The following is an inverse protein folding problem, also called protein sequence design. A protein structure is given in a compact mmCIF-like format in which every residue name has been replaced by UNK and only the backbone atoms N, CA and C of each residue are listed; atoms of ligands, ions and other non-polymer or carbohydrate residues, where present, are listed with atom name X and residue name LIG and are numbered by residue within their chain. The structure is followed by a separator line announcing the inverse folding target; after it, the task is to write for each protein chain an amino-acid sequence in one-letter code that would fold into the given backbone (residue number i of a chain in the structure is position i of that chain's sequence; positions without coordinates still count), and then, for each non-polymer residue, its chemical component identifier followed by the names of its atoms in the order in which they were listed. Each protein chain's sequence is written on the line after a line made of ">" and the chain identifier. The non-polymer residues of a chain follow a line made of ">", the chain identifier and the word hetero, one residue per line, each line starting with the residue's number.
data_IF_890476241597
#
_entry.id   IF_890476241597
#
_cell.length_a   1.000
_cell.length_b   1.000
_cell.length_c   1.000
_cell.angle_alpha   90.00
_cell.angle_beta   90.00
_cell.angle_gamma   90.00
#
_symmetry.space_group_name_H-M   'P 1'
#
loop_
_entity.id
_entity.type
_entity.pdbx_description
1 polymer ?
#
# COMPACT_ATOMS: atom_id res chain seq x y z
N UNK A 1 -9.44 12.46 37.10
CA UNK A 1 -9.19 10.81 36.66
C UNK A 1 -10.17 10.66 36.21
N UNK A 2 -10.05 10.48 34.88
CA UNK A 2 -10.58 9.75 33.64
C UNK A 2 -11.08 8.59 33.31
N UNK A 3 -11.89 7.87 33.92
CA UNK A 3 -12.29 6.38 33.01
C UNK A 3 -12.03 5.90 32.00
N UNK A 4 -11.66 4.78 31.63
CA UNK A 4 -11.92 4.57 30.26
C UNK A 4 -12.77 4.01 30.07
N UNK A 5 -13.64 5.13 28.96
CA UNK A 5 -15.03 4.31 28.23
C UNK A 5 -15.19 3.09 27.78
N UNK A 6 -16.09 1.66 27.99
CA UNK A 6 -16.61 0.76 28.23
C UNK A 6 -16.25 0.55 26.36
N UNK A 7 -15.26 -0.26 25.76
CA UNK A 7 -15.22 -0.45 24.37
C UNK A 7 -16.60 -1.61 23.75
N UNK A 8 -17.42 -0.97 23.24
CA UNK A 8 -18.48 -1.76 23.11
C UNK A 8 -18.23 -2.61 21.90
N UNK A 9 -18.17 -3.86 21.69
CA UNK A 9 -17.78 -4.59 20.53
C UNK A 9 -18.82 -4.44 19.53
N UNK A 10 -18.24 -4.67 18.60
CA UNK A 10 -18.95 -4.33 17.25
C UNK A 10 -19.65 -5.68 17.02
N UNK A 11 -21.00 -5.74 16.79
CA UNK A 11 -22.03 -6.45 16.84
C UNK A 11 -22.29 -6.57 15.09
N UNK A 12 -22.06 -7.27 14.62
CA UNK A 12 -22.67 -7.50 12.60
C UNK A 12 -23.81 -8.04 12.77
N UNK A 13 -24.57 -6.30 12.08
CA UNK A 13 -25.92 -7.11 12.31
C UNK A 13 -27.00 -7.63 11.58
N UNK A 14 -26.06 -8.76 10.67
CA UNK A 14 -26.60 -9.83 9.50
C UNK A 14 -26.45 -11.32 9.95
N UNK A 15 -24.91 -11.44 10.88
CA UNK A 15 -24.99 -12.47 11.90
C UNK A 15 -26.15 -12.57 12.87
N UNK A 16 -26.51 -11.46 13.80
CA UNK A 16 -27.31 -11.23 14.66
C UNK A 16 -28.51 -11.64 13.96
N UNK A 17 -29.15 -10.95 12.50
CA UNK A 17 -30.54 -11.15 11.76
C UNK A 17 -30.44 -12.58 11.78
N UNK A 18 -29.62 -13.43 11.22
CA UNK A 18 -29.62 -14.91 11.23
C UNK A 18 -29.56 -15.70 12.23
N UNK A 19 -29.16 -15.42 13.09
CA UNK A 19 -29.41 -16.28 14.47
C UNK A 19 -30.62 -16.07 15.10
N UNK A 20 -31.68 -14.73 14.97
CA UNK A 20 -32.41 -14.43 15.33
C UNK A 20 -33.70 -15.04 14.49
N UNK A 21 -33.73 -15.81 12.89
CA UNK A 21 -34.48 -15.92 12.15
C UNK A 21 -34.55 -17.47 12.26
N UNK A 22 -35.55 -17.56 12.82
CA UNK A 22 -36.65 -19.28 12.96
C UNK A 22 -36.80 -19.40 11.28
N UNK A 23 -36.70 -20.28 10.88
CA UNK A 23 -37.10 -21.15 9.99
C UNK A 23 -37.85 -21.91 9.72
N UNK A 24 -38.12 -22.54 10.78
CA UNK A 24 -38.93 -23.74 10.53
C UNK A 24 -40.27 -24.01 10.58
N UNK A 25 -41.26 -22.68 9.93
CA UNK A 25 -42.34 -22.75 9.51
C UNK A 25 -42.15 -22.21 7.87
N UNK A 26 -43.46 -21.93 7.39
CA UNK A 26 -43.57 -21.27 5.80
C UNK A 26 -43.52 -19.97 5.64
N UNK A 27 -43.17 -19.35 7.13
CA UNK A 27 -42.51 -17.73 6.84
C UNK A 27 -41.61 -17.44 7.84
N UNK A 28 -40.89 -17.48 7.60
CA UNK A 28 -39.30 -16.64 8.63
C UNK A 28 -39.79 -15.85 9.85
N UNK A 29 -39.86 -16.12 10.90
CA UNK A 29 -40.12 -15.57 12.31
C UNK A 29 -39.06 -15.08 12.65
N UNK A 30 -38.80 -13.40 13.28
CA UNK A 30 -37.85 -12.97 14.08
C UNK A 30 -37.89 -13.62 15.40
N UNK A 31 -36.79 -14.46 16.46
CA UNK A 31 -37.16 -14.56 17.87
C UNK A 31 -36.30 -13.80 17.82
N UNK A 32 -37.28 -12.79 19.65
CA UNK A 32 -36.47 -11.87 20.61
C UNK A 32 -35.56 -12.77 21.90
N UNK A 33 -34.49 -13.38 21.27
CA UNK A 33 -33.60 -14.10 22.09
C UNK A 33 -32.32 -13.60 22.02
N UNK A 34 -31.82 -13.03 23.55
CA UNK A 34 -30.16 -12.79 23.45
C UNK A 34 -29.24 -13.87 22.70
N UNK A 35 -28.14 -13.12 21.30
CA UNK A 35 -27.76 -13.34 20.51
C UNK A 35 -26.47 -13.43 21.27
N UNK A 36 -25.75 -14.51 21.29
CA UNK A 36 -23.97 -14.73 21.94
C UNK A 36 -23.36 -13.87 20.47
N UNK A 37 -22.75 -12.81 20.85
CA UNK A 37 -21.79 -11.58 20.39
C UNK A 37 -20.64 -12.41 19.64
N UNK A 38 -20.81 -12.95 18.07
CA UNK A 38 -19.66 -13.81 17.55
C UNK A 38 -18.83 -12.46 17.09
N UNK A 39 -17.28 -12.48 17.44
CA UNK A 39 -15.88 -12.69 16.52
C UNK A 39 -15.58 -10.86 16.67
N UNK A 40 -14.47 -10.83 18.07
CA UNK A 40 -13.58 -10.40 17.31
C UNK A 40 -13.15 -8.61 17.31
N UNK A 41 -14.20 -8.03 16.30
CA UNK A 41 -13.60 -6.48 15.96
C UNK A 41 -14.49 -5.81 17.03
N UNK A 42 -13.36 -5.14 17.70
CA UNK A 42 -13.84 -3.90 18.23
C UNK A 42 -14.22 -2.88 17.27
N UNK A 43 -15.47 -2.10 17.46
CA UNK A 43 -15.60 -0.76 17.37
C UNK A 43 -15.01 0.42 17.42
N UNK A 44 -14.57 0.73 16.61
CA UNK A 44 -14.03 2.33 16.86
C UNK A 44 -15.11 3.39 16.58
N UNK A 45 -14.64 3.67 17.53
CA UNK A 45 -15.36 4.87 18.38
C UNK A 45 -15.30 6.12 17.23
N UNK A 46 -16.29 6.43 16.06
CA UNK A 46 -16.31 7.27 15.36
C UNK A 46 -15.84 8.71 15.61
N UNK A 47 -15.90 9.31 17.27
CA UNK A 47 -15.52 10.57 17.29
C UNK A 47 -14.34 10.33 18.20
N UNK A 48 -13.57 9.06 18.55
CA UNK A 48 -12.05 8.92 18.60
C UNK A 48 -11.26 9.45 17.76
N UNK A 49 -11.97 8.88 16.33
CA UNK A 49 -11.51 8.52 15.13
C UNK A 49 -11.60 10.62 14.52
N UNK A 50 -12.41 11.09 14.53
CA UNK A 50 -12.82 12.50 14.32
C UNK A 50 -11.57 13.35 15.27
N UNK A 51 -12.07 13.26 16.08
CA UNK A 51 -10.76 14.02 17.29
C UNK A 51 -9.35 13.78 16.54
N UNK A 52 -8.99 12.32 15.95
CA UNK A 52 -7.36 12.25 16.07
C UNK A 52 -7.64 12.88 14.65
N UNK A 53 -8.26 12.83 13.90
CA UNK A 53 -8.10 13.56 12.60
C UNK A 53 -7.96 15.01 12.62
N UNK A 54 -8.58 15.72 13.69
CA UNK A 54 -8.37 17.52 13.81
C UNK A 54 -7.26 18.37 13.63
N UNK A 55 -7.11 19.01 12.95
CA UNK A 55 -5.92 19.34 12.78
C UNK A 55 -6.25 20.94 13.60
N UNK A 56 -7.25 21.81 13.07
CA UNK A 56 -7.34 22.89 14.07
C UNK A 56 -9.44 23.28 14.28
N UNK A 57 -9.30 23.32 15.38
CA UNK A 57 -10.78 23.82 15.72
C UNK A 57 -11.62 25.02 15.67
N UNK A 58 -10.80 25.66 15.01
CA UNK A 58 -11.32 27.20 15.17
C UNK A 58 -10.56 28.27 14.16
N UNK A 59 -10.82 28.66 13.04
CA UNK A 59 -12.26 29.50 12.81
C UNK A 59 -12.85 28.55 12.51
N UNK A 60 -12.61 27.76 11.55
CA UNK A 60 -13.33 26.76 10.85
C UNK A 60 -12.61 25.27 11.24
N UNK A 61 -13.13 24.12 11.47
CA UNK A 61 -12.47 22.92 12.28
C UNK A 61 -11.97 22.24 10.42
N UNK A 62 -10.37 22.05 10.72
CA UNK A 62 -9.71 21.63 9.36
C UNK A 62 -9.29 20.13 10.23
N UNK A 63 -10.06 19.18 9.30
CA UNK A 63 -9.33 17.87 9.26
C UNK A 63 -8.77 17.28 8.31
N UNK A 64 -7.40 16.30 8.72
CA UNK A 64 -6.78 15.99 8.20
C UNK A 64 -6.97 14.33 7.98
N UNK A 65 -7.48 13.35 7.42
CA UNK A 65 -7.64 12.03 7.07
C UNK A 65 -6.49 11.27 7.35
N UNK A 66 -5.77 11.74 6.29
CA UNK A 66 -4.76 11.37 6.36
C UNK A 66 -3.39 11.50 7.38
N UNK A 67 -3.29 12.08 8.73
CA UNK A 67 -2.56 11.93 9.70
C UNK A 67 -3.11 10.45 10.10
N UNK A 68 -2.50 9.58 11.01
CA UNK A 68 -2.20 8.91 11.50
C UNK A 68 -1.81 9.38 12.72
N UNK A 69 -2.72 9.23 13.90
CA UNK A 69 -2.86 9.00 15.52
C UNK A 69 -1.46 8.80 16.39
N UNK A 70 -1.61 7.99 15.58
CA UNK A 70 -0.09 7.23 16.26
C UNK A 70 1.08 8.04 16.25
N UNK A 71 1.28 9.27 15.39
CA UNK A 71 2.36 10.27 15.23
C UNK A 71 1.89 11.45 16.19
N UNK A 72 1.36 11.07 17.19
CA UNK A 72 0.82 12.37 18.09
C UNK A 72 1.13 12.32 19.56
N UNK A 73 1.48 10.90 19.90
CA UNK A 73 2.22 10.17 20.88
C UNK A 73 3.29 10.08 21.55
N UNK A 74 4.53 11.00 21.84
CA UNK A 74 5.57 10.30 22.72
C UNK A 74 5.06 8.77 22.93
N UNK A 75 5.40 7.56 22.42
CA UNK A 75 5.08 6.63 22.95
C UNK A 75 6.22 6.53 23.23
N UNK A 76 6.46 5.51 24.76
CA UNK A 76 7.96 5.09 24.96
C UNK A 76 8.63 4.54 24.15
N UNK A 77 10.13 5.15 24.01
CA UNK A 77 10.81 4.33 22.71
C UNK A 77 11.02 2.75 22.83
N UNK A 78 10.01 1.78 22.27
CA UNK A 78 9.82 0.71 22.02
C UNK A 78 11.72 0.19 21.56
N UNK A 79 12.11 -0.63 22.49
CA UNK A 79 13.46 -0.88 21.96
C UNK A 79 13.56 -1.42 20.53
N UNK A 80 14.31 -0.02 19.58
CA UNK A 80 14.06 -0.95 18.39
C UNK A 80 14.31 -1.86 18.27
N UNK A 81 13.12 -3.09 18.08
CA UNK A 81 13.06 -4.15 17.53
C UNK A 81 14.53 -4.56 16.36
N UNK A 82 15.14 -5.61 16.46
CA UNK A 82 16.64 -5.78 15.38
C UNK A 82 15.53 -6.05 14.28
N UNK A 83 16.24 -4.98 13.20
CA UNK A 83 15.93 -5.25 11.83
C UNK A 83 16.07 -6.60 11.77
N UNK A 84 14.92 -7.40 11.00
CA UNK A 84 14.98 -8.81 10.57
C UNK A 84 15.72 -8.96 9.61
N UNK A 85 17.26 -9.44 9.67
CA UNK A 85 18.50 -9.38 8.35
C UNK A 85 17.61 -10.41 6.94
N UNK A 86 17.40 -9.47 6.34
CA UNK A 86 16.65 -9.89 5.11
C UNK A 86 18.07 -11.09 4.62
N UNK A 87 17.51 -11.88 4.10
CA UNK A 87 18.93 -13.02 3.62
C UNK A 87 19.15 -12.45 2.05
N UNK A 88 19.91 -12.59 2.03
CA UNK A 88 20.75 -11.74 0.43
C UNK A 88 20.14 -13.04 -0.64
N UNK A 89 19.79 -12.95 -1.42
CA UNK A 89 19.14 -13.73 -2.31
C UNK A 89 19.90 -13.26 -4.09
N UNK A 90 20.67 -13.84 -4.13
CA UNK A 90 21.19 -14.00 -5.81
C UNK A 90 20.38 -14.40 -6.65
N UNK A 91 20.39 -13.54 -7.74
CA UNK A 91 19.28 -14.41 -9.19
C UNK A 91 20.72 -14.05 -10.36
N UNK A 92 21.09 -14.91 -10.37
CA UNK A 92 22.12 -15.04 -11.66
C UNK A 92 21.29 -15.29 -13.05
N UNK A 93 20.22 -16.05 -13.08
CA UNK A 93 19.92 -16.25 -14.47
C UNK A 93 18.42 -16.49 -13.84
N UNK A 94 17.88 -15.18 -13.94
CA UNK A 94 16.04 -15.15 -13.93
C UNK A 94 15.49 -15.86 -14.77
N UNK A 95 14.33 -16.35 -14.48
CA UNK A 95 13.48 -16.92 -15.58
C UNK A 95 12.75 -16.12 -16.43
N UNK A 96 12.54 -14.41 -15.48
CA UNK A 96 11.99 -13.66 -16.88
C UNK A 96 12.14 -12.24 -15.94
N UNK A 97 11.73 -11.08 -16.11
CA UNK A 97 12.01 -9.67 -15.41
C UNK A 97 11.01 -8.96 -15.02
N UNK A 98 10.49 -8.98 -13.72
CA UNK A 98 9.52 -7.62 -13.23
C UNK A 98 9.81 -6.22 -13.75
N UNK A 99 9.40 -5.50 -14.21
CA UNK A 99 9.97 -4.22 -14.35
C UNK A 99 9.00 -3.51 -13.32
N UNK A 100 9.78 -2.43 -12.31
CA UNK A 100 9.11 -1.44 -11.67
C UNK A 100 9.97 0.00 -11.81
N UNK A 101 9.04 0.97 -12.65
CA UNK A 101 9.09 2.54 -12.68
C UNK A 101 8.52 2.81 -11.55
N UNK A 102 9.80 4.02 -10.63
CA UNK A 102 9.70 4.38 -9.63
C UNK A 102 9.27 6.00 -9.95
N UNK A 103 8.62 6.74 -8.84
CA UNK A 103 8.67 8.13 -9.22
C UNK A 103 9.43 8.99 -8.61
N UNK A 104 9.80 8.50 -7.40
CA UNK A 104 10.60 9.05 -6.21
C UNK A 104 10.46 10.70 -6.54
N UNK A 105 9.22 10.76 -5.15
CA UNK A 105 9.08 12.47 -5.42
C UNK A 105 10.21 13.04 -4.39
N UNK A 106 10.82 13.60 -5.04
CA UNK A 106 12.17 14.77 -4.01
C UNK A 106 13.10 13.86 -4.24
N UNK A 107 13.44 12.92 -4.44
CA UNK A 107 14.30 12.07 -4.68
C UNK A 107 14.48 10.89 -3.38
N UNK A 108 13.57 10.39 -2.70
CA UNK A 108 13.21 9.90 -1.79
C UNK A 108 12.50 8.40 -2.54
N UNK A 109 12.53 7.29 -1.88
CA UNK A 109 11.85 6.07 -2.14
C UNK A 109 10.49 6.44 -1.16
N UNK A 110 9.57 6.88 -2.23
CA UNK A 110 7.80 6.73 -1.60
C UNK A 110 7.20 5.19 -0.98
N UNK A 111 6.16 5.81 -0.59
CA UNK A 111 5.40 4.63 -0.13
C UNK A 111 4.79 3.77 -1.12
N UNK A 112 4.08 5.04 -2.34
CA UNK A 112 3.98 3.73 -3.61
C UNK A 112 4.59 3.21 -4.08
N UNK A 113 6.10 3.75 -3.74
CA UNK A 113 7.21 3.27 -4.67
C UNK A 113 7.33 1.82 -3.84
N UNK A 114 7.44 1.49 -2.70
CA UNK A 114 7.78 0.53 -1.76
C UNK A 114 6.96 -0.69 -1.86
N UNK A 115 5.19 0.00 -2.10
CA UNK A 115 4.17 -1.03 -2.81
C UNK A 115 4.47 -1.72 -3.82
N UNK A 116 4.85 -1.06 -4.86
CA UNK A 116 5.49 -1.59 -6.06
C UNK A 116 6.40 -2.71 -6.12
N UNK A 117 7.60 -1.90 -5.45
CA UNK A 117 8.56 -2.67 -5.08
C UNK A 117 8.05 -4.22 -4.78
N UNK A 118 7.11 -4.15 -3.63
CA UNK A 118 7.11 -5.68 -2.60
C UNK A 118 5.82 -6.50 -3.56
N UNK A 119 5.24 -5.63 -4.24
CA UNK A 119 3.94 -6.28 -5.53
C UNK A 119 5.31 -7.11 -6.59
N UNK A 120 6.53 -6.42 -7.49
CA UNK A 120 6.84 -6.92 -8.41
C UNK A 120 7.78 -7.98 -7.56
N UNK A 121 7.97 -7.99 -6.24
CA UNK A 121 8.88 -8.99 -5.54
C UNK A 121 7.89 -10.61 -5.79
N UNK A 122 6.59 -10.38 -5.40
CA UNK A 122 5.48 -11.33 -4.81
C UNK A 122 5.49 -12.04 -6.44
N UNK A 123 5.63 -11.40 -6.95
CA UNK A 123 5.10 -11.65 -8.80
C UNK A 123 6.71 -12.69 -9.56
N UNK A 124 7.36 -12.26 -8.95
CA UNK A 124 9.08 -12.63 -9.41
C UNK A 124 9.36 -13.82 -8.11
N UNK A 125 8.74 -14.01 -7.47
CA UNK A 125 9.03 -15.63 -6.29
C UNK A 125 8.28 -16.16 -6.72
N UNK A 126 7.03 -16.39 -7.37
CA UNK A 126 6.30 -17.08 -7.76
C UNK A 126 6.07 -17.78 -8.85
N UNK A 127 7.60 -17.21 -9.76
CA UNK A 127 8.27 -18.14 -10.87
C UNK A 127 9.75 -18.07 -10.63
N UNK A 128 10.23 -17.40 -10.58
CA UNK A 128 11.60 -17.49 -10.22
C UNK A 128 12.05 -16.32 -10.93
N UNK A 129 11.35 -14.99 -10.88
CA UNK A 129 11.52 -13.60 -11.88
C UNK A 129 12.86 -13.32 -11.02
N UNK A 130 13.35 -11.79 -11.33
CA UNK A 130 13.87 -10.92 -10.81
C UNK A 130 12.78 -9.58 -11.00
N UNK A 131 13.47 -8.78 -9.73
CA UNK A 131 12.68 -7.39 -10.32
C UNK A 131 13.66 -6.54 -10.56
N UNK A 132 13.49 -5.54 -11.40
CA UNK A 132 14.46 -4.45 -11.91
C UNK A 132 13.55 -3.12 -11.60
N UNK A 133 14.29 -2.32 -11.00
CA UNK A 133 13.70 -1.19 -10.58
C UNK A 133 13.85 -0.01 -11.75
N UNK A 134 13.65 1.05 -12.02
CA UNK A 134 13.89 1.88 -13.00
C UNK A 134 13.47 3.07 -12.20
N UNK A 135 14.65 4.22 -11.35
CA UNK A 135 14.37 5.69 -11.22
C UNK A 135 15.65 6.62 -11.27
N UNK A 136 15.48 7.31 -10.81
CA UNK A 136 16.65 8.36 -11.22
C UNK A 136 17.63 8.22 -9.16
N UNK A 137 18.89 8.39 -9.52
CA UNK A 137 19.48 8.11 -7.99
C UNK A 137 20.33 6.87 -8.04
N UNK A 138 20.89 6.69 -6.83
CA UNK A 138 21.18 5.37 -5.87
C UNK A 138 20.08 4.41 -5.75
N UNK A 139 20.83 2.63 -6.15
CA UNK A 139 20.00 1.84 -5.67
C UNK A 139 19.78 1.27 -4.68
N UNK A 140 20.86 1.09 -3.40
CA UNK A 140 20.99 1.25 -2.22
C UNK A 140 19.90 0.67 -1.63
N UNK A 141 18.92 2.06 -1.30
CA UNK A 141 17.43 2.04 -0.75
C UNK A 141 16.67 1.23 -1.20
N UNK A 142 16.71 0.85 -2.76
CA UNK A 142 15.98 -0.85 -3.57
C UNK A 142 16.46 -1.83 -3.05
N UNK A 143 17.62 -1.71 -2.74
CA UNK A 143 18.07 -3.18 -2.73
C UNK A 143 17.04 -3.77 -1.70
N UNK A 144 17.54 -2.74 -0.70
CA UNK A 144 16.35 -3.15 0.59
C UNK A 144 14.93 -3.41 0.62
N UNK A 145 14.27 -2.96 -0.26
CA UNK A 145 12.80 -2.78 -0.77
C UNK A 145 12.68 -4.09 -1.40
N UNK A 146 13.50 -5.14 -1.91
CA UNK A 146 13.73 -5.99 -2.54
C UNK A 146 13.52 -6.00 -4.00
N UNK A 147 14.67 -4.91 -4.65
CA UNK A 147 15.13 -4.91 -5.88
C UNK A 147 16.46 -5.66 -6.25
N UNK A 148 16.30 -6.85 -7.40
CA UNK A 148 17.62 -7.24 -7.65
C UNK A 148 18.32 -6.31 -8.67
N UNK A 149 18.17 -5.95 -9.58
CA UNK A 149 19.27 -5.12 -10.43
C UNK A 149 17.86 -3.89 -10.51
N UNK A 150 18.48 -2.73 -10.48
CA UNK A 150 18.67 -1.27 -10.55
C UNK A 150 19.05 -0.24 -12.36
N UNK A 151 17.92 0.04 -12.84
CA UNK A 151 18.70 1.15 -14.06
C UNK A 151 18.20 2.23 -13.49
N UNK A 152 19.33 3.16 -13.81
CA UNK A 152 19.60 4.21 -12.72
C UNK A 152 19.25 5.21 -14.36
N UNK A 153 18.32 6.40 -14.32
CA UNK A 153 17.54 7.36 -15.07
C UNK A 153 18.88 8.27 -14.97
N UNK A 154 18.87 9.05 -15.98
CA UNK A 154 19.74 10.48 -15.72
C UNK A 154 19.27 11.42 -14.77
N UNK A 155 20.28 11.84 -14.09
CA UNK A 155 20.30 12.76 -12.76
C UNK A 155 19.31 14.45 -13.35
N UNK A 156 18.32 14.48 -12.97
CA UNK A 156 17.22 15.73 -13.23
C UNK A 156 16.33 15.24 -13.75
N UNK A 157 16.00 14.04 -14.60
CA UNK A 157 14.91 13.05 -15.48
C UNK A 157 13.89 13.52 -14.39
N UNK A 158 13.66 13.53 -13.28
CA UNK A 158 12.57 13.24 -12.82
C UNK A 158 12.44 14.98 -12.03
N UNK A 159 12.88 15.68 -12.53
CA UNK A 159 12.55 17.11 -11.54
C UNK A 159 11.31 18.13 -12.47
N UNK A 160 11.32 17.74 -13.40
CA UNK A 160 10.02 18.33 -13.94
C UNK A 160 9.11 17.09 -14.64
N UNK A 161 7.75 17.02 -14.53
CA UNK A 161 6.95 15.97 -14.96
C UNK A 161 6.44 16.45 -16.25
N UNK A 162 7.67 15.36 -17.17
CA UNK A 162 7.34 15.17 -18.68
C UNK A 162 6.68 13.72 -18.95
N UNK A 163 5.61 13.58 -19.08
CA UNK A 163 4.89 12.00 -18.86
C UNK A 163 5.32 11.48 -20.26
N UNK A 164 5.37 12.22 -21.72
CA UNK A 164 5.98 11.60 -23.34
C UNK A 164 6.99 11.07 -22.60
N UNK A 165 8.44 11.79 -22.40
CA UNK A 165 9.42 11.16 -22.10
C UNK A 165 9.92 10.20 -20.82
N UNK A 166 8.99 9.83 -19.95
CA UNK A 166 8.76 8.77 -18.86
C UNK A 166 7.93 7.74 -19.80
N UNK A 167 6.97 7.91 -20.23
CA UNK A 167 6.33 6.86 -21.61
C UNK A 167 7.54 6.02 -22.47
N UNK A 168 8.24 7.04 -23.10
CA UNK A 168 9.07 6.67 -24.01
C UNK A 168 10.37 5.92 -23.38
N UNK A 169 10.35 6.46 -21.99
CA UNK A 169 11.91 5.21 -21.70
C UNK A 169 11.44 4.05 -20.89
N UNK A 170 9.99 3.96 -20.64
CA UNK A 170 9.45 2.61 -20.34
C UNK A 170 9.31 1.75 -21.73
N UNK A 171 8.82 2.79 -22.87
CA UNK A 171 8.67 1.68 -23.44
C UNK A 171 9.97 1.28 -23.95
N UNK A 172 11.06 2.09 -24.32
CA UNK A 172 12.43 1.55 -24.63
C UNK A 172 13.25 0.28 -23.75
N UNK A 173 12.63 0.33 -22.53
CA UNK A 173 13.08 -0.25 -21.28
C UNK A 173 12.09 -2.33 -21.22
N UNK A 174 10.90 -2.27 -21.98
CA UNK A 174 10.08 -2.98 -22.46
C UNK A 174 11.00 -3.39 -23.12
N UNK A 175 11.83 -2.79 -24.39
CA UNK A 175 11.37 -3.51 -25.94
C UNK A 175 13.23 -3.88 -25.63
N UNK A 176 14.05 -3.52 -24.68
CA UNK A 176 15.39 -3.78 -24.27
C UNK A 176 15.53 -4.90 -23.62
N UNK A 177 14.63 -5.19 -22.56
CA UNK A 177 14.66 -6.33 -21.46
C UNK A 177 13.69 -7.09 -21.92
N UNK A 178 12.64 -7.13 -22.40
CA UNK A 178 11.87 -7.74 -22.98
C UNK A 178 11.02 -8.45 -21.62
N UNK A 179 10.59 -7.23 -20.18
CA UNK A 179 10.01 -8.06 -19.13
C UNK A 179 8.90 -8.57 -19.43
N UNK A 180 8.16 -9.83 -18.33
CA UNK A 180 6.89 -10.27 -18.16
C UNK A 180 6.01 -9.77 -17.61
N UNK A 181 6.06 -8.50 -16.72
CA UNK A 181 4.82 -7.22 -16.28
C UNK A 181 5.92 -6.10 -16.19
N UNK A 182 5.52 -4.94 -16.13
CA UNK A 182 5.50 -3.82 -15.67
C UNK A 182 4.79 -3.18 -14.96
N UNK A 183 5.01 -2.49 -13.77
CA UNK A 183 4.05 -1.97 -12.81
C UNK A 183 4.86 -0.24 -12.40
N UNK A 184 3.51 0.25 -12.26
CA UNK A 184 3.66 1.52 -11.77
C UNK A 184 3.33 2.08 -10.78
N UNK A 185 3.74 2.95 -9.87
CA UNK A 185 2.83 3.56 -8.74
C UNK A 185 1.30 3.94 -8.95
N UNK A 186 1.01 3.55 -8.35
CA UNK A 186 -0.49 4.22 -7.77
C UNK A 186 -0.80 5.74 -7.45
N UNK A 187 0.32 6.32 -7.97
CA UNK A 187 -0.12 8.01 -8.11
C UNK A 187 -0.18 8.62 -9.27
N UNK A 188 -0.88 9.84 -9.59
CA UNK A 188 -1.46 10.63 -10.17
C UNK A 188 -0.30 10.57 -11.71
N UNK A 189 1.48 10.37 -11.52
CA UNK A 189 2.02 10.59 -11.99
C UNK A 189 2.22 9.01 -12.66
N UNK A 190 2.35 8.47 -12.38
CA UNK A 190 2.70 6.70 -12.46
C UNK A 190 1.22 6.69 -13.20
N UNK A 191 0.07 6.65 -12.31
CA UNK A 191 -0.99 6.12 -13.33
C UNK A 191 -1.25 6.75 -15.06
N UNK A 192 -0.69 7.86 -14.95
CA UNK A 192 -0.73 8.83 -16.53
C UNK A 192 0.51 7.84 -17.30
N UNK A 193 1.49 7.90 -16.82
CA UNK A 193 2.46 7.20 -17.83
C UNK A 193 1.94 5.46 -17.96
N UNK A 194 1.74 4.70 -17.14
CA UNK A 194 1.16 3.45 -17.21
C UNK A 194 -0.25 3.45 -18.68
N UNK A 195 -0.96 4.27 -18.19
CA UNK A 195 -1.88 4.41 -19.59
C UNK A 195 -1.50 4.54 -20.70
N UNK A 196 -0.33 5.49 -20.80
CA UNK A 196 0.70 6.09 -21.62
C UNK A 196 1.31 4.50 -22.74
N UNK A 197 2.10 4.36 -21.99
CA UNK A 197 2.58 2.89 -22.32
C UNK A 197 1.63 1.92 -22.36
N UNK A 198 0.59 1.31 -21.38
CA UNK A 198 -0.37 0.63 -22.21
C UNK A 198 -1.35 0.55 -23.80
N UNK A 199 -1.32 1.85 -23.58
CA UNK A 199 -1.74 2.66 -25.38
C UNK A 199 -0.68 2.36 -26.18
N UNK A 200 0.78 2.33 -25.77
CA UNK A 200 1.75 2.19 -26.77
C UNK A 200 2.07 0.75 -27.17
N UNK A 201 1.69 -0.43 -26.47
CA UNK A 201 1.94 -1.78 -26.09
C UNK A 201 1.16 -2.11 -27.25
N UNK A 202 -0.30 -2.08 -27.16
CA UNK A 202 -1.03 -2.12 -27.68
C UNK A 202 -2.07 -3.84 -27.13
#
# INVERSE_FOLDING_TARGET
>A
MSQPSPTRRRVDPRAERAARTDLTGPRPRLLRLPVAAATNERRSDPRAIRDAALVQRQPRPRYDWTRDPASAGSAPTAAVAAVPTIPLKVIAEPAYLILAMLDRPGGEVSEHDRQVIAAARLLADAGGGAVVTVCTGSGEALAEAGSDRHVALPDGWADDYVPERRAAAASALMEALSPRHILFPDSPDGADVARRVAAAAG
#
